data_IF_832332476356
#
_entry.id   IF_832332476356
#
_cell.length_a   1.000
_cell.length_b   1.000
_cell.length_c   1.000
_cell.angle_alpha   90.00
_cell.angle_beta   90.00
_cell.angle_gamma   90.00
#
_symmetry.space_group_name_H-M   'P 1'
#
loop_
_entity.id
_entity.type
_entity.pdbx_description
1 polymer ?
#
# COMPACT_ATOMS: atom_id res chain seq x y z
N UNK A 1 -7.24 28.12 -25.60
CA UNK A 1 -6.59 26.77 -25.08
C UNK A 1 -7.11 25.43 -25.58
N UNK A 2 -6.38 24.13 -25.87
CA UNK A 2 -7.36 23.21 -26.06
C UNK A 2 -7.98 22.64 -24.39
N UNK A 3 -9.17 21.84 -24.97
CA UNK A 3 -9.94 21.40 -23.46
C UNK A 3 -9.11 20.71 -22.56
N UNK A 4 -8.08 19.62 -23.29
CA UNK A 4 -7.10 19.19 -22.24
C UNK A 4 -6.47 19.72 -21.98
N UNK A 5 -5.88 21.05 -22.00
CA UNK A 5 -5.15 21.98 -21.24
C UNK A 5 -5.77 22.74 -19.93
N UNK A 6 -7.02 23.19 -20.37
CA UNK A 6 -7.84 23.46 -19.95
C UNK A 6 -8.06 22.31 -18.37
N UNK A 7 -8.26 21.05 -18.77
CA UNK A 7 -8.65 19.85 -17.65
C UNK A 7 -7.92 19.80 -16.61
N UNK A 8 -6.47 19.93 -17.40
CA UNK A 8 -5.43 19.61 -16.47
C UNK A 8 -4.78 21.20 -15.51
N UNK A 9 -5.14 22.28 -15.87
CA UNK A 9 -5.10 23.14 -14.83
C UNK A 9 -6.06 23.35 -13.90
N UNK A 10 -7.25 22.43 -14.09
CA UNK A 10 -8.48 22.50 -13.10
C UNK A 10 -7.84 21.09 -11.82
N UNK A 11 -7.32 19.94 -12.54
CA UNK A 11 -6.91 19.02 -11.34
C UNK A 11 -5.57 19.33 -11.13
N UNK A 12 -4.58 20.16 -11.41
CA UNK A 12 -3.24 20.13 -11.07
C UNK A 12 -3.29 21.07 -9.38
N UNK A 13 -3.78 21.99 -9.51
CA UNK A 13 -4.08 22.33 -7.41
C UNK A 13 -4.69 21.17 -6.75
N UNK A 14 -5.55 20.13 -7.15
CA UNK A 14 -5.76 19.09 -6.63
C UNK A 14 -4.57 18.16 -6.50
N UNK A 15 -4.42 17.95 -7.49
CA UNK A 15 -3.00 16.96 -7.38
C UNK A 15 -1.78 17.12 -6.54
N UNK A 16 -1.53 18.55 -6.63
CA UNK A 16 -0.44 18.97 -5.49
C UNK A 16 -0.55 19.34 -4.59
N UNK A 17 -2.29 19.19 -3.97
CA UNK A 17 -2.34 19.05 -2.57
C UNK A 17 -2.33 17.42 -2.16
N UNK A 18 -2.77 17.02 -3.07
CA UNK A 18 -2.83 15.30 -2.99
C UNK A 18 -1.28 15.00 -2.51
N UNK A 19 -0.25 15.35 -3.69
CA UNK A 19 1.05 14.50 -3.87
C UNK A 19 1.75 14.84 -2.33
N UNK A 20 1.37 16.85 -2.10
CA UNK A 20 2.29 17.20 -1.06
C UNK A 20 2.03 16.52 0.37
N UNK A 21 0.73 16.20 0.50
CA UNK A 21 -0.46 15.29 1.90
C UNK A 21 0.63 13.99 1.96
N UNK A 22 0.57 13.19 0.65
CA UNK A 22 1.61 12.19 1.03
C UNK A 22 3.00 12.04 0.54
N UNK A 23 3.71 12.88 0.30
CA UNK A 23 5.03 13.19 0.30
C UNK A 23 5.76 13.28 1.69
N UNK A 24 5.02 14.53 2.06
CA UNK A 24 5.48 15.23 3.10
C UNK A 24 5.41 13.90 4.63
N UNK A 25 4.97 13.00 4.75
CA UNK A 25 5.12 11.81 5.90
C UNK A 25 6.12 10.90 5.54
N UNK A 26 6.22 10.79 4.27
CA UNK A 26 7.01 9.52 3.74
C UNK A 26 8.49 10.25 3.43
N UNK A 27 8.80 11.61 3.75
CA UNK A 27 10.08 12.51 3.17
C UNK A 27 10.34 12.61 4.85
N UNK A 28 9.43 12.76 5.75
CA UNK A 28 9.88 12.68 7.30
C UNK A 28 9.77 11.33 7.86
N UNK A 29 9.26 10.25 7.19
CA UNK A 29 9.73 9.15 7.56
C UNK A 29 10.93 8.60 7.49
N UNK A 30 11.35 9.09 6.40
CA UNK A 30 12.80 8.83 5.59
C UNK A 30 13.98 9.35 6.47
N UNK A 31 13.50 11.06 6.63
CA UNK A 31 14.67 11.69 7.65
C UNK A 31 14.67 11.36 9.13
N UNK A 32 13.13 10.60 10.02
CA UNK A 32 13.20 9.93 11.10
C UNK A 32 14.42 8.44 11.30
N UNK A 33 14.22 7.89 10.13
CA UNK A 33 14.74 6.33 10.01
C UNK A 33 15.67 6.81 9.78
N UNK A 34 16.95 7.69 9.86
CA UNK A 34 18.50 7.64 9.86
C UNK A 34 18.67 8.72 11.34
N UNK A 35 17.70 8.97 11.88
CA UNK A 35 18.01 9.67 13.22
C UNK A 35 17.82 8.93 14.39
N UNK A 36 18.51 8.50 15.59
CA UNK A 36 18.08 8.02 16.42
C UNK A 36 16.89 8.42 17.01
N UNK A 37 15.55 8.03 17.01
CA UNK A 37 14.17 8.79 17.38
C UNK A 37 13.89 7.54 18.73
N UNK A 38 13.95 8.12 19.77
CA UNK A 38 13.11 7.14 20.97
C UNK A 38 12.33 8.24 21.62
N UNK A 39 11.25 7.34 22.58
CA UNK A 39 10.73 8.53 23.48
C UNK A 39 10.84 9.57 24.07
N UNK A 40 12.46 9.29 24.70
CA UNK A 40 12.43 10.36 26.00
C UNK A 40 13.22 11.36 24.85
N UNK A 41 14.05 11.18 23.66
CA UNK A 41 14.62 12.13 22.57
C UNK A 41 12.98 12.64 21.58
N UNK A 42 12.03 12.15 21.44
CA UNK A 42 11.18 13.00 20.87
C UNK A 42 10.14 14.20 22.27
N UNK A 43 10.49 13.96 23.64
CA UNK A 43 10.05 14.79 24.76
C UNK A 43 11.21 15.89 24.61
N UNK A 44 12.14 15.84 24.75
CA UNK A 44 13.77 16.82 25.18
C UNK A 44 13.88 17.24 23.68
N UNK A 45 13.47 17.20 22.43
CA UNK A 45 13.81 17.51 21.50
C UNK A 45 15.13 16.91 20.44
N UNK A 46 15.65 15.93 21.36
CA UNK A 46 16.56 15.39 21.09
C UNK A 46 16.86 13.71 19.67
N UNK A 47 16.98 14.03 18.92
CA UNK A 47 17.29 13.13 17.64
C UNK A 47 18.32 13.50 16.88
N UNK A 48 19.35 12.64 17.54
CA UNK A 48 21.04 12.48 17.02
C UNK A 48 21.22 12.20 15.74
N UNK A 49 21.61 12.76 14.94
CA UNK A 49 22.01 12.14 13.49
C UNK A 49 22.77 10.77 13.49
N UNK A 50 22.08 9.29 13.42
CA UNK A 50 22.94 8.09 13.14
C UNK A 50 22.97 7.41 12.85
N UNK A 51 23.20 8.16 11.31
CA UNK A 51 22.92 7.99 9.65
C UNK A 51 22.39 6.16 9.39
N UNK A 52 23.34 5.44 8.79
CA UNK A 52 22.84 3.83 8.69
C UNK A 52 22.61 3.07 9.86
N UNK A 53 22.89 3.68 10.80
CA UNK A 53 23.00 2.45 12.37
C UNK A 53 21.85 1.54 12.48
N UNK A 54 20.68 2.43 12.46
CA UNK A 54 19.56 1.97 12.28
C UNK A 54 19.26 0.41 11.59
N UNK A 55 19.50 0.41 10.64
CA UNK A 55 19.59 0.06 9.24
C UNK A 55 20.56 -1.08 9.41
N UNK A 56 21.49 -1.05 9.82
CA UNK A 56 22.72 -2.11 10.00
C UNK A 56 21.87 -2.63 11.32
N UNK A 57 21.80 -2.02 12.17
CA UNK A 57 20.47 -3.55 13.84
C UNK A 57 19.74 -3.58 13.07
N UNK A 58 18.62 -3.48 12.43
CA UNK A 58 17.53 -3.82 11.99
C UNK A 58 17.88 -5.20 11.13
N UNK A 59 18.59 -5.31 10.31
CA UNK A 59 19.64 -6.65 9.32
C UNK A 59 19.78 -7.27 10.47
N UNK A 60 20.49 -7.12 11.57
CA UNK A 60 21.01 -8.09 12.50
C UNK A 60 19.95 -8.32 13.60
N UNK A 61 18.64 -8.16 13.71
CA UNK A 61 17.59 -8.74 14.52
C UNK A 61 17.05 -9.55 13.97
N UNK A 62 17.09 -10.91 14.40
CA UNK A 62 15.93 -11.92 14.41
C UNK A 62 14.95 -11.71 14.21
N UNK A 63 14.35 -10.92 15.13
CA UNK A 63 12.86 -11.03 15.03
C UNK A 63 12.40 -9.94 13.81
N UNK A 64 13.95 -9.44 13.00
CA UNK A 64 12.77 -8.39 12.00
C UNK A 64 12.70 -9.38 10.71
N UNK A 65 13.55 -10.27 10.81
CA UNK A 65 13.34 -11.58 9.64
C UNK A 65 12.35 -12.66 10.08
N UNK A 66 12.03 -12.65 11.13
CA UNK A 66 10.98 -13.47 11.29
C UNK A 66 9.42 -13.05 11.17
N UNK A 67 9.52 -11.58 11.27
CA UNK A 67 7.96 -10.78 11.26
C UNK A 67 7.91 -10.46 9.51
N UNK A 68 9.21 -10.32 9.06
CA UNK A 68 9.31 -9.95 7.64
C UNK A 68 8.62 -11.01 6.85
N UNK A 69 8.99 -12.62 6.98
CA UNK A 69 9.07 -13.58 6.45
C UNK A 69 7.32 -14.07 6.70
N UNK A 70 6.36 -13.71 8.21
CA UNK A 70 5.55 -14.01 8.40
C UNK A 70 4.44 -13.09 7.01
N UNK A 71 5.06 -11.94 7.36
CA UNK A 71 4.29 -10.79 6.39
C UNK A 71 4.67 -10.78 5.12
N UNK A 72 5.64 -11.76 4.67
CA UNK A 72 5.58 -12.03 2.90
C UNK A 72 4.35 -12.93 3.04
N UNK A 73 4.62 -14.35 3.48
CA UNK A 73 3.61 -15.19 3.58
C UNK A 73 2.71 -15.25 3.79
N UNK A 74 1.98 -13.67 4.28
CA UNK A 74 0.73 -13.62 4.26
C UNK A 74 0.34 -13.03 3.31
N UNK A 75 1.12 -11.97 2.47
CA UNK A 75 0.64 -11.69 1.39
C UNK A 75 0.59 -12.23 -0.04
N UNK A 76 1.96 -13.00 -0.16
CA UNK A 76 1.94 -13.82 -1.23
C UNK A 76 0.43 -15.22 -0.91
N UNK A 77 -0.16 -15.65 0.09
CA UNK A 77 -0.70 -16.66 0.15
C UNK A 77 -2.40 -15.73 0.37
N UNK A 78 -2.57 -14.51 0.42
CA UNK A 78 -3.88 -13.73 0.12
C UNK A 78 -3.68 -13.55 -1.29
N UNK A 79 -2.92 -13.34 -1.70
CA UNK A 79 -2.83 -12.71 -3.38
C UNK A 79 -2.98 -14.03 -4.32
N UNK A 80 -2.40 -14.89 -4.02
CA UNK A 80 -2.30 -16.40 -4.38
C UNK A 80 -3.88 -16.56 -4.77
N UNK A 81 -4.80 -16.54 -3.33
CA UNK A 81 -5.80 -16.91 -3.28
C UNK A 81 -6.84 -16.02 -3.70
N UNK A 82 -6.81 -14.45 -3.71
CA UNK A 82 -7.15 -13.95 -4.29
C UNK A 82 -7.48 -13.75 -5.66
N UNK A 83 -6.55 -13.88 -6.19
CA UNK A 83 -7.12 -14.35 -7.99
C UNK A 83 -7.14 -15.74 -8.72
N UNK A 84 -6.77 -16.74 -7.18
CA UNK A 84 -7.21 -17.88 -7.99
C UNK A 84 -9.09 -18.66 -8.19
N UNK A 85 -9.56 -17.36 -6.73
CA UNK A 85 -10.65 -17.22 -6.58
C UNK A 85 -11.61 -16.74 -7.16
N UNK A 86 -10.74 -15.07 -7.64
CA UNK A 86 -11.57 -14.29 -8.31
C UNK A 86 -11.18 -14.70 -9.93
N UNK A 87 -10.41 -15.27 -10.87
CA UNK A 87 -10.50 -16.19 -11.82
C UNK A 87 -11.18 -16.85 -12.12
N UNK A 88 -11.17 -18.34 -10.89
CA UNK A 88 -12.07 -19.26 -10.96
C UNK A 88 -13.77 -18.80 -10.88
N UNK A 89 -13.97 -17.80 -10.26
CA UNK A 89 -15.45 -17.30 -10.44
C UNK A 89 -15.77 -16.25 -11.87
N UNK A 90 -14.58 -15.77 -12.25
CA UNK A 90 -14.74 -15.27 -13.32
C UNK A 90 -14.39 -15.95 -14.84
N UNK A 91 -14.29 -17.37 -14.49
CA UNK A 91 -14.07 -18.26 -15.20
C UNK A 91 -15.92 -19.29 -15.60
N UNK A 92 -15.87 -19.22 -14.69
CA UNK A 92 -17.59 -19.72 -14.24
C UNK A 92 -18.76 -18.93 -15.02
N UNK A 93 -18.47 -17.54 -14.89
CA UNK A 93 -19.36 -16.24 -15.13
C UNK A 93 -19.33 -15.97 -16.83
N UNK A 94 -18.29 -16.47 -17.24
CA UNK A 94 -17.82 -16.25 -18.79
C UNK A 94 -18.13 -17.88 -19.56
N UNK A 95 -18.51 -18.86 -19.02
CA UNK A 95 -18.83 -20.25 -19.50
C UNK A 95 -20.09 -20.07 -20.48
N UNK A 96 -20.14 -20.82 -21.49
CA UNK A 96 -20.96 -20.39 -22.65
C UNK A 96 -21.84 -20.92 -22.33
N UNK A 97 -22.04 -22.04 -21.38
CA UNK A 97 -23.03 -22.92 -20.49
C UNK A 97 -24.04 -22.72 -19.58
N UNK A 98 -23.55 -21.55 -19.04
CA UNK A 98 -24.32 -21.11 -17.61
C UNK A 98 -25.10 -19.58 -17.58
N UNK A 99 -25.56 -19.38 -19.32
CA UNK A 99 -26.16 -18.22 -19.39
C UNK A 99 -27.51 -18.00 -18.36
N UNK A 100 -28.11 -19.37 -17.49
CA UNK A 100 -29.13 -18.82 -16.99
C UNK A 100 -28.62 -18.38 -15.49
N UNK A 101 -27.64 -18.62 -14.82
CA UNK A 101 -26.86 -17.84 -13.73
C UNK A 101 -26.39 -16.86 -13.37
N UNK A 102 -26.64 -16.18 -14.66
CA UNK A 102 -26.19 -14.79 -14.81
C UNK A 102 -26.77 -13.58 -13.85
N UNK A 103 -28.04 -13.91 -13.29
CA UNK A 103 -29.03 -12.75 -12.82
C UNK A 103 -28.73 -13.27 -11.34
N UNK A 104 -28.23 -13.83 -10.82
CA UNK A 104 -27.93 -14.43 -8.97
C UNK A 104 -26.69 -13.66 -9.02
N UNK A 105 -25.24 -14.44 -10.00
CA UNK A 105 -23.97 -13.94 -9.49
C UNK A 105 -23.60 -12.57 -9.75
N UNK A 106 -24.68 -11.61 -10.49
CA UNK A 106 -24.62 -10.37 -10.64
C UNK A 106 -25.10 -9.50 -9.33
N UNK A 107 -26.09 -10.11 -8.67
CA UNK A 107 -26.53 -9.94 -7.42
C UNK A 107 -25.37 -9.86 -6.28
N UNK A 108 -25.01 -10.70 -6.15
CA UNK A 108 -24.22 -11.82 -5.09
C UNK A 108 -22.45 -10.90 -5.08
N UNK A 109 -22.43 -10.24 -6.26
CA UNK A 109 -21.46 -9.31 -6.44
C UNK A 109 -21.24 -8.18 -6.59
N UNK A 110 -22.27 -7.71 -6.46
CA UNK A 110 -22.98 -6.26 -6.21
C UNK A 110 -23.50 -5.77 -4.80
N UNK A 111 -23.24 -6.42 -3.60
CA UNK A 111 -23.62 -6.54 -2.49
C UNK A 111 -22.46 -6.48 -2.09
N UNK A 112 -22.17 -5.02 -1.15
CA UNK A 112 -20.89 -5.34 0.02
C UNK A 112 -20.59 -6.01 0.63
#
# INVERSE_FOLDING_TARGET
MSAGKLAFLMVLPALLFLLAIIAYPILYALWLSVHEVTLKGLAKGDMPFAGLSNYAKLFRDPVFWRTMRHSAQFVISSVVLEVTLGLGIALVINYPGTRTLSSINKALMLLP
#
